data_IF_190980482093
#
_entry.id   IF_190980482093
#
_cell.length_a   1.000
_cell.length_b   1.000
_cell.length_c   1.000
_cell.angle_alpha   90.00
_cell.angle_beta   90.00
_cell.angle_gamma   90.00
#
_symmetry.space_group_name_H-M   'P 1'
#
loop_
_entity.id
_entity.type
_entity.pdbx_description
1 polymer ?
#
# COMPACT_ATOMS: atom_id res chain seq x y z
N UNK A 1 30.54 -7.58 10.38
CA UNK A 1 29.59 -6.99 9.59
C UNK A 1 30.23 -5.66 9.37
N UNK A 2 31.15 -5.36 8.76
CA UNK A 2 31.28 -3.49 8.86
C UNK A 2 29.75 -2.49 8.60
N UNK A 3 29.25 -2.07 9.43
CA UNK A 3 28.31 -1.18 9.16
C UNK A 3 28.43 -0.41 8.08
N UNK A 4 27.72 -0.51 7.01
CA UNK A 4 27.70 0.67 5.71
C UNK A 4 27.35 1.51 6.29
N UNK A 5 27.65 2.80 6.79
CA UNK A 5 26.74 3.71 7.87
C UNK A 5 26.28 4.81 6.83
N UNK A 6 25.04 5.17 7.28
CA UNK A 6 24.32 6.37 6.55
C UNK A 6 23.50 6.12 5.20
N UNK A 7 21.91 5.53 5.41
CA UNK A 7 21.23 5.70 4.03
C UNK A 7 20.66 7.41 4.44
N UNK A 8 20.87 7.91 3.45
CA UNK A 8 20.59 9.19 3.02
C UNK A 8 18.99 9.58 2.49
N UNK A 9 18.81 8.91 1.31
CA UNK A 9 17.44 8.97 0.67
C UNK A 9 17.72 7.32 0.36
N UNK A 10 16.80 6.96 -0.88
CA UNK A 10 16.34 5.60 -1.84
C UNK A 10 17.26 5.52 -2.70
N UNK A 11 17.74 6.50 -2.90
CA UNK A 11 19.18 6.38 -4.04
C UNK A 11 20.72 5.70 -3.53
N UNK A 12 20.58 6.14 -2.24
CA UNK A 12 20.93 5.40 -1.53
C UNK A 12 21.00 3.95 -0.71
N UNK A 13 19.84 3.75 -0.90
CA UNK A 13 19.12 2.36 -0.70
C UNK A 13 18.86 1.84 -1.72
N UNK A 14 18.95 1.82 -3.05
CA UNK A 14 19.30 1.06 -4.27
C UNK A 14 20.86 0.56 -4.18
N UNK A 15 21.75 1.83 -4.23
CA UNK A 15 23.05 1.73 -4.16
C UNK A 15 23.49 0.20 -3.31
N UNK A 16 22.92 0.19 -1.72
CA UNK A 16 24.12 -0.10 -0.54
C UNK A 16 23.06 -1.91 -0.35
N UNK A 17 21.63 -2.10 -1.12
CA UNK A 17 20.86 -3.29 -0.76
C UNK A 17 21.38 -4.41 -1.45
N UNK A 18 21.85 -4.26 -2.78
CA UNK A 18 22.41 -5.34 -3.86
C UNK A 18 23.32 -5.74 -2.74
N UNK A 19 24.53 -5.22 -2.68
CA UNK A 19 25.39 -5.16 -2.11
C UNK A 19 25.52 -6.20 -0.13
N UNK A 20 24.39 -6.30 -0.70
CA UNK A 20 23.75 -7.21 0.96
C UNK A 20 23.19 -8.38 0.63
N UNK A 21 23.61 -9.23 -0.80
CA UNK A 21 22.71 -9.52 -1.38
C UNK A 21 21.20 -10.29 -1.46
N UNK A 22 20.71 -8.50 -1.16
CA UNK A 22 19.37 -8.44 -1.45
C UNK A 22 19.01 -8.53 -2.43
N UNK A 23 17.62 -8.48 -3.15
CA UNK A 23 17.09 -7.84 -4.83
C UNK A 23 16.30 -6.72 -3.91
N UNK A 24 16.40 -5.58 -4.88
CA UNK A 24 15.95 -4.59 -5.25
C UNK A 24 14.84 -4.30 -6.21
N UNK A 25 13.96 -3.76 -5.68
CA UNK A 25 12.52 -3.44 -6.54
C UNK A 25 12.02 -1.96 -6.56
N UNK A 26 12.60 -1.29 -7.09
CA UNK A 26 12.50 0.58 -7.00
C UNK A 26 10.99 0.60 -7.96
N UNK A 27 10.01 1.35 -7.87
CA UNK A 27 8.77 1.52 -7.63
C UNK A 27 8.56 3.09 -8.40
N UNK A 28 8.71 4.57 -9.30
CA UNK A 28 7.98 5.15 -9.47
C UNK A 28 6.76 5.26 -9.44
N UNK A 29 6.34 6.49 -9.96
CA UNK A 29 4.96 7.20 -9.10
C UNK A 29 3.57 6.41 -10.38
N UNK A 30 4.78 6.20 -11.50
CA UNK A 30 3.81 5.34 -12.80
C UNK A 30 3.72 3.75 -12.74
N UNK A 31 4.37 3.26 -11.92
CA UNK A 31 4.13 1.98 -11.67
C UNK A 31 2.74 1.52 -10.33
N UNK A 32 2.44 2.60 -9.67
CA UNK A 32 1.04 2.77 -9.46
C UNK A 32 -0.10 2.67 -9.48
N UNK A 33 -1.27 2.17 -9.58
CA UNK A 33 -2.28 2.32 -10.33
C UNK A 33 -3.46 2.65 -9.39
N UNK A 34 -4.31 3.26 -9.89
CA UNK A 34 -5.53 3.59 -8.69
C UNK A 34 -6.40 2.77 -8.67
N UNK A 35 -6.52 1.56 -8.11
CA UNK A 35 -7.29 0.71 -7.38
C UNK A 35 -8.88 1.28 -6.89
N UNK A 36 -10.12 1.29 -7.75
CA UNK A 36 -11.13 1.53 -6.78
C UNK A 36 -11.69 0.18 -5.82
N UNK A 37 -12.32 0.36 -5.01
CA UNK A 37 -13.37 -0.73 -4.48
C UNK A 37 -14.15 -1.24 -5.49
N UNK A 38 -13.71 -2.41 -5.57
CA UNK A 38 -14.71 -3.16 -6.57
C UNK A 38 -16.05 -3.97 -5.72
N UNK A 39 -16.04 -4.00 -4.33
CA UNK A 39 -16.45 -4.52 -3.39
C UNK A 39 -18.45 -4.17 -3.29
N UNK A 40 -18.79 -5.29 -3.11
CA UNK A 40 -20.33 -4.70 -3.26
C UNK A 40 -20.87 -4.17 -1.43
N UNK A 41 -20.40 -3.32 -1.30
CA UNK A 41 -21.00 -2.79 0.14
C UNK A 41 -22.28 -3.68 0.81
N UNK A 42 -23.60 -3.53 -0.25
CA UNK A 42 -24.90 -4.21 0.39
C UNK A 42 -24.87 -5.50 0.26
N UNK A 43 -24.05 -6.50 -0.42
CA UNK A 43 -23.48 -7.66 0.17
C UNK A 43 -22.89 -7.51 1.51
N UNK A 44 -22.16 -7.18 1.41
CA UNK A 44 -21.03 -7.21 2.82
C UNK A 44 -21.95 -5.93 4.03
N UNK A 45 -22.73 -5.42 3.81
CA UNK A 45 -23.69 -5.11 4.90
C UNK A 45 -24.64 -6.36 5.69
N UNK A 46 -25.46 -6.89 4.76
CA UNK A 46 -26.36 -7.97 4.74
C UNK A 46 -25.72 -9.10 5.55
N UNK A 47 -24.49 -9.48 5.20
CA UNK A 47 -23.83 -10.71 6.14
C UNK A 47 -23.18 -10.39 7.22
N UNK A 48 -22.37 -9.18 7.30
CA UNK A 48 -21.36 -8.79 8.77
C UNK A 48 -22.10 -7.61 9.51
N UNK A 49 -23.02 -6.81 8.85
CA UNK A 49 -23.61 -5.54 9.35
C UNK A 49 -22.47 -4.56 8.95
N UNK A 50 -21.76 -4.89 8.17
CA UNK A 50 -20.51 -3.98 8.25
C UNK A 50 -20.11 -3.01 6.74
N UNK A 51 -20.01 -1.96 6.34
CA UNK A 51 -19.38 -1.34 5.11
C UNK A 51 -18.52 -1.67 4.19
N UNK A 52 -17.41 -2.45 5.23
CA UNK A 52 -15.83 -2.65 4.67
C UNK A 52 -15.62 -3.82 5.52
N UNK A 53 -14.74 -4.53 4.68
CA UNK A 53 -13.80 -5.99 5.47
C UNK A 53 -12.24 -5.42 5.35
N UNK A 54 -11.70 -5.31 6.43
CA UNK A 54 -10.40 -5.05 5.96
C UNK A 54 -9.07 -6.32 5.87
N UNK A 55 -8.27 -6.58 5.33
CA UNK A 55 -7.38 -7.70 5.04
C UNK A 55 -6.48 -8.13 6.60
N UNK A 56 -7.01 -7.48 7.29
CA UNK A 56 -5.90 -8.18 8.74
C UNK A 56 -7.13 -8.60 9.45
N UNK A 57 -8.25 -8.44 8.91
CA UNK A 57 -9.21 -9.47 9.43
C UNK A 57 -9.74 -10.53 8.92
N UNK A 58 -9.30 -10.56 7.77
CA UNK A 58 -9.29 -12.18 6.88
C UNK A 58 -7.99 -13.35 7.52
N UNK A 59 -8.40 -14.08 8.00
CA UNK A 59 -7.60 -15.17 8.78
C UNK A 59 -7.11 -16.38 7.91
N UNK A 60 -8.22 -17.02 7.25
CA UNK A 60 -7.87 -18.57 6.41
C UNK A 60 -8.49 -17.73 5.08
N UNK A 61 -8.17 -18.27 3.86
CA UNK A 61 -8.41 -18.06 2.55
C UNK A 61 -8.79 -19.11 1.73
N UNK A 62 -9.56 -19.49 1.31
CA UNK A 62 -9.91 -20.58 0.30
C UNK A 62 -9.68 -20.53 -0.93
N UNK A 63 -9.44 -20.73 -2.31
CA UNK A 63 -10.00 -20.31 -3.72
C UNK A 63 -10.54 -22.36 -3.87
N UNK A 64 -11.04 -22.37 -4.80
CA UNK A 64 -11.59 -23.74 -5.67
C UNK A 64 -11.53 -24.18 -6.63
N UNK A 65 -10.98 -24.99 -6.82
CA UNK A 65 -10.65 -25.56 -8.21
C UNK A 65 -11.92 -25.09 -9.45
N UNK A 66 -11.80 -24.55 -9.94
CA UNK A 66 -12.92 -24.43 -11.53
C UNK A 66 -13.52 -23.09 -10.76
N UNK A 67 -13.49 -22.43 -9.84
CA UNK A 67 -14.45 -21.04 -9.12
C UNK A 67 -13.51 -19.98 -9.27
N UNK A 68 -13.87 -18.57 -9.67
CA UNK A 68 -13.14 -17.49 -9.81
C UNK A 68 -13.57 -16.72 -8.54
N UNK A 69 -13.72 -17.19 -8.01
CA UNK A 69 -14.39 -16.63 -6.12
C UNK A 69 -13.39 -16.60 -5.25
N UNK A 70 -13.23 -15.59 -4.26
CA UNK A 70 -12.08 -15.77 -3.03
C UNK A 70 -13.50 -16.42 -2.02
N UNK A 71 -12.47 -16.95 -1.20
CA UNK A 71 -13.67 -17.46 0.29
C UNK A 71 -12.77 -16.87 0.88
N UNK A 72 -13.49 -16.76 2.41
CA UNK A 72 -12.07 -16.73 3.87
C UNK A 72 -13.40 -16.96 5.08
N UNK A 73 -12.39 -16.53 6.16
CA UNK A 73 -12.86 -16.88 7.49
C UNK A 73 -12.47 -15.48 8.41
N UNK A 74 -12.99 -15.11 9.11
CA UNK A 74 -12.49 -14.31 9.79
C UNK A 74 -12.37 -14.51 11.44
N UNK A 75 -12.26 -15.83 11.61
CA UNK A 75 -11.89 -16.29 12.61
C UNK A 75 -11.47 -17.89 12.48
N UNK A 76 -10.26 -18.24 12.85
CA UNK A 76 -9.96 -19.70 12.60
C UNK A 76 -10.77 -20.80 12.73
N UNK A 77 -11.61 -20.66 13.79
CA UNK A 77 -12.91 -21.84 14.78
C UNK A 77 -14.35 -21.71 13.56
N UNK A 78 -14.02 -20.56 12.51
CA UNK A 78 -15.35 -20.81 12.05
C UNK A 78 -15.03 -22.02 10.95
N UNK A 79 -16.80 -22.73 10.98
CA UNK A 79 -16.42 -23.76 10.45
C UNK A 79 -16.62 -23.70 8.56
N UNK A 80 -17.37 -22.47 8.55
CA UNK A 80 -17.66 -21.95 6.98
C UNK A 80 -17.09 -20.80 6.42
N UNK A 81 -16.62 -21.27 5.06
CA UNK A 81 -15.85 -20.04 4.59
C UNK A 81 -17.47 -18.98 3.86
N UNK A 82 -16.85 -17.39 4.00
CA UNK A 82 -17.62 -16.58 3.67
C UNK A 82 -17.32 -16.30 2.08
N UNK A 83 -18.06 -16.12 1.58
CA UNK A 83 -17.96 -16.07 -0.33
C UNK A 83 -17.26 -14.53 -0.38
N UNK A 84 -16.07 -13.60 -1.09
CA UNK A 84 -15.96 -12.41 -1.52
C UNK A 84 -16.97 -12.00 -2.19
N UNK A 85 -17.16 -10.94 -1.99
CA UNK A 85 -18.46 -10.19 -2.81
C UNK A 85 -17.56 -9.33 -3.81
N UNK A 86 -17.67 -8.73 -5.00
CA UNK A 86 -17.77 -8.34 -6.47
C UNK A 86 -18.89 -7.26 -6.54
N UNK A 87 -19.02 -6.06 -6.95
CA UNK A 87 -19.89 -5.43 -7.69
C UNK A 87 -20.54 -6.67 -8.80
N UNK A 88 -21.45 -6.36 -8.85
CA UNK A 88 -22.36 -7.12 -10.54
C UNK A 88 -22.19 -6.68 -11.69
N UNK A 89 -21.53 -5.16 -11.33
CA UNK A 89 -21.05 -4.43 -13.10
C UNK A 89 -19.80 -4.61 -12.59
N UNK A 90 -19.00 -5.28 -12.21
CA UNK A 90 -17.53 -5.30 -11.92
C UNK A 90 -17.31 -6.11 -13.13
N UNK A 91 -16.41 -5.29 -14.15
CA UNK A 91 -15.10 -6.08 -14.80
C UNK A 91 -14.14 -5.85 -14.63
N UNK A 92 -12.99 -7.17 -14.83
CA UNK A 92 -11.87 -6.50 -14.34
C UNK A 92 -11.03 -5.67 -15.46
N UNK A 93 -11.11 -4.52 -15.69
CA UNK A 93 -10.45 -3.71 -16.40
C UNK A 93 -8.64 -3.21 -15.53
N UNK A 94 -8.03 -2.73 -16.19
CA UNK A 94 -6.80 -2.19 -16.14
C UNK A 94 -7.12 -0.53 -15.37
N UNK A 95 -6.56 -0.90 -13.93
CA UNK A 95 -6.82 0.75 -13.75
C UNK A 95 -6.28 1.62 -14.10
N UNK A 96 -6.93 3.44 -14.21
CA UNK A 96 -6.12 4.57 -14.42
C UNK A 96 -4.49 4.77 -13.83
N UNK A 97 -3.51 5.04 -14.67
CA UNK A 97 -2.11 5.11 -13.97
C UNK A 97 -2.34 6.37 -13.10
N UNK A 98 -2.14 6.67 -11.83
CA UNK A 98 -2.08 7.44 -11.38
C UNK A 98 -1.05 8.48 -11.95
N UNK A 99 -1.77 9.77 -12.50
CA UNK A 99 -1.40 11.32 -13.12
C UNK A 99 -0.25 12.14 -12.66
N UNK A 100 -0.56 12.45 -11.33
CA UNK A 100 -0.20 12.85 -10.23
C UNK A 100 0.16 12.55 -8.78
N UNK A 101 1.36 13.22 -8.64
CA UNK A 101 1.67 12.98 -7.44
C UNK A 101 0.50 14.01 -6.29
N UNK A 102 0.37 12.94 -5.29
CA UNK A 102 -0.76 13.39 -4.03
C UNK A 102 0.03 14.30 -3.05
N UNK A 103 1.17 14.92 -2.97
CA UNK A 103 2.23 15.20 -2.04
C UNK A 103 2.19 15.08 -0.91
N UNK A 104 2.08 15.69 0.16
CA UNK A 104 2.15 15.45 1.45
C UNK A 104 1.07 16.10 2.10
N UNK A 105 0.52 15.72 3.13
CA UNK A 105 -0.38 16.58 4.02
C UNK A 105 0.47 17.45 4.92
N UNK A 106 -0.06 19.23 4.45
CA UNK A 106 0.64 20.36 4.92
C UNK A 106 1.56 20.16 6.84
N UNK A 107 0.66 19.73 7.38
CA UNK A 107 0.95 18.95 9.09
C UNK A 107 1.96 18.31 9.09
N UNK A 108 2.07 17.25 8.03
CA UNK A 108 2.71 15.96 8.21
C UNK A 108 3.93 16.24 7.24
N UNK A 109 4.10 17.46 6.27
CA UNK A 109 5.32 17.86 5.79
C UNK A 109 6.31 19.27 6.95
N UNK A 110 5.21 19.81 7.44
CA UNK A 110 5.73 20.33 8.84
C UNK A 110 6.46 19.48 9.50
N UNK A 111 5.96 18.67 9.84
CA UNK A 111 6.51 17.39 10.65
C UNK A 111 7.85 17.00 10.53
N UNK A 112 7.90 16.53 9.23
CA UNK A 112 9.28 16.16 8.92
C UNK A 112 10.20 16.92 8.60
N UNK A 113 9.87 18.68 8.45
CA UNK A 113 10.74 19.50 8.43
C UNK A 113 11.09 19.60 9.85
N UNK A 114 10.63 19.91 11.09
CA UNK A 114 10.94 20.15 11.85
C UNK A 114 11.48 18.87 12.91
N UNK A 115 11.33 17.77 12.29
CA UNK A 115 12.06 16.43 13.09
C UNK A 115 13.15 15.91 12.75
N UNK A 116 13.36 15.54 10.96
CA UNK A 116 13.90 14.70 10.21
C UNK A 116 14.72 15.64 10.03
N UNK A 117 14.69 16.75 8.99
CA UNK A 117 15.45 17.60 8.91
C UNK A 117 16.69 18.13 9.15
N UNK A 118 16.33 18.33 10.20
CA UNK A 118 17.78 18.53 11.46
C UNK A 118 18.85 18.02 11.35
N UNK A 119 18.31 16.62 10.82
CA UNK A 119 19.12 15.38 10.76
C UNK A 119 19.60 15.02 9.72
N UNK A 120 19.44 15.56 8.42
CA UNK A 120 19.88 15.22 7.13
C UNK A 120 20.58 16.15 6.76
N UNK A 121 21.97 16.24 5.77
CA UNK A 121 23.13 16.72 5.37
C UNK A 121 22.46 17.89 4.69
N UNK A 122 22.86 19.42 4.83
CA UNK A 122 22.32 20.80 4.26
C UNK A 122 21.85 20.87 3.05
N UNK A 123 22.72 19.65 2.11
CA UNK A 123 22.32 20.01 0.36
C UNK A 123 21.20 19.19 0.14
N UNK A 124 20.71 18.71 1.38
CA UNK A 124 19.09 17.43 1.12
C UNK A 124 18.07 18.59 1.71
N UNK A 125 18.27 19.88 2.23
CA UNK A 125 16.88 20.27 3.20
C UNK A 125 15.77 20.86 2.04
N UNK A 126 16.98 21.23 0.65
CA UNK A 126 15.59 21.86 0.06
C UNK A 126 14.42 20.84 -0.77
N UNK A 127 15.19 19.34 -0.66
CA UNK A 127 14.23 18.44 -1.10
C UNK A 127 12.92 18.10 -0.47
N UNK A 128 13.27 18.53 1.27
CA UNK A 128 12.21 17.79 2.06
C UNK A 128 11.43 19.81 2.02
N UNK A 129 11.57 20.93 2.02
CA UNK A 129 10.98 22.14 2.27
C UNK A 129 10.18 22.42 0.93
N UNK A 130 10.57 21.93 0.14
CA UNK A 130 10.11 22.16 -1.76
C UNK A 130 9.15 21.02 -2.17
N UNK A 131 9.32 19.85 -1.48
CA UNK A 131 7.97 18.56 -1.90
C UNK A 131 6.72 19.65 -1.47
N UNK A 132 5.69 19.00 -2.38
CA UNK A 132 4.36 19.24 -3.18
C UNK A 132 3.34 18.95 -1.61
N UNK A 133 2.49 20.06 -1.89
CA UNK A 133 1.74 19.92 -0.62
C UNK A 133 0.27 19.54 -1.16
N UNK A 134 -0.65 18.69 -0.57
CA UNK A 134 -1.95 18.24 -0.92
C UNK A 134 -3.24 18.66 -0.06
#
# INVERSE_FOLDING_TARGET
>A
MKKKGKLYDLQDFEACVPGAGCKTVTMAAKDFSKWESVLSTYRLKKLEKRSFLNLSEMKEFQFRREQERLYFKTYFYQNNFTEFFLKSTFHLERPAALKKDRGVERERKLGIIKTLVPLTPEDRHSFWINILEC
#
